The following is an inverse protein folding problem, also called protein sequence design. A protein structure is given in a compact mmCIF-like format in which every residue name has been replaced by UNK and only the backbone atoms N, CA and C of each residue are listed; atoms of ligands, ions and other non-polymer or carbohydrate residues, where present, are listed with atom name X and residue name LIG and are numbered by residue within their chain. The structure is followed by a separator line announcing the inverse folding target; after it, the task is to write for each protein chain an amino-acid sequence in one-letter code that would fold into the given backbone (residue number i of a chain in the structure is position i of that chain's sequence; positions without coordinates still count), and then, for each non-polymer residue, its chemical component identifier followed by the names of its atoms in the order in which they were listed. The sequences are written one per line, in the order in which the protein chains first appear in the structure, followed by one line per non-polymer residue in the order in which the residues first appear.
data_IF_019778601319
#
_entry.id   IF_019778601319
#
_cell.length_a   1.000
_cell.length_b   1.000
_cell.length_c   1.000
_cell.angle_alpha   90.00
_cell.angle_beta   90.00
_cell.angle_gamma   90.00
#
_symmetry.space_group_name_H-M   'P 1'
#
loop_
_entity.id
_entity.type
_entity.pdbx_description
1 polymer ?
#
# COMPACT_ATOMS: atom_id res chain seq x y z
N UNK A 1 0.93 0.21 33.35
CA UNK A 1 1.93 0.78 32.55
C UNK A 1 2.75 1.27 33.08
N UNK A 2 4.24 0.69 32.30
CA UNK A 2 5.71 1.69 32.79
C UNK A 2 5.20 3.03 32.04
N UNK A 3 5.88 4.32 32.94
CA UNK A 3 5.84 5.69 32.46
C UNK A 3 6.95 5.66 31.91
N UNK A 4 7.16 6.05 30.79
CA UNK A 4 8.43 6.42 30.11
C UNK A 4 8.33 8.19 30.07
N UNK A 5 10.13 8.63 30.60
CA UNK A 5 10.42 9.87 30.78
C UNK A 5 11.12 10.62 29.91
N UNK A 6 10.72 11.36 29.44
CA UNK A 6 12.45 12.34 29.08
C UNK A 6 13.55 11.86 28.81
N UNK A 7 14.20 11.89 30.10
CA UNK A 7 15.46 11.55 30.38
C UNK A 7 15.24 10.43 29.85
N UNK A 8 14.85 8.98 29.92
CA UNK A 8 14.95 7.96 29.10
C UNK A 8 15.18 8.01 27.64
N UNK A 9 14.40 8.75 26.87
CA UNK A 9 14.25 8.82 25.42
C UNK A 9 15.45 9.45 25.47
N UNK A 10 15.71 10.32 26.05
CA UNK A 10 17.16 11.57 25.80
C UNK A 10 18.53 10.35 25.73
N UNK A 11 18.50 9.64 26.97
CA UNK A 11 19.39 8.72 27.23
C UNK A 11 19.31 7.40 26.05
N UNK A 12 18.67 7.00 25.67
CA UNK A 12 18.00 6.40 24.13
C UNK A 12 18.04 6.62 23.02
N UNK A 13 18.42 7.74 22.66
CA UNK A 13 18.66 8.85 21.78
C UNK A 13 19.01 7.80 20.20
N UNK A 14 19.99 7.43 20.50
CA UNK A 14 20.71 6.77 19.59
C UNK A 14 20.30 5.56 19.05
N UNK A 15 18.75 4.56 19.78
CA UNK A 15 18.01 4.16 19.09
C UNK A 15 16.89 4.42 18.57
N UNK A 16 17.29 5.67 18.05
CA UNK A 16 15.73 6.45 17.05
C UNK A 16 16.63 6.98 15.56
N UNK A 17 15.85 6.14 14.90
CA UNK A 17 16.34 6.45 13.48
C UNK A 17 14.59 7.25 12.94
N UNK A 18 14.34 8.88 13.00
CA UNK A 18 13.50 9.48 12.46
C UNK A 18 13.32 9.95 11.04
N UNK A 19 12.80 9.57 10.32
CA UNK A 19 12.75 9.83 8.97
C UNK A 19 11.65 11.39 8.98
N UNK A 20 12.46 11.78 8.04
CA UNK A 20 11.72 13.62 7.67
C UNK A 20 10.65 12.81 6.35
N UNK A 21 10.54 11.90 6.37
CA UNK A 21 10.03 11.97 5.11
C UNK A 21 9.28 10.37 5.23
N UNK A 22 7.87 10.12 5.72
CA UNK A 22 7.41 8.82 5.73
C UNK A 22 6.63 8.30 4.49
N UNK A 23 7.45 6.95 3.97
CA UNK A 23 6.28 6.67 2.86
C UNK A 23 7.08 4.58 3.11
N UNK A 24 6.82 4.29 2.13
CA UNK A 24 6.54 2.75 1.79
C UNK A 24 6.55 2.13 1.07
N UNK A 25 7.65 1.18 0.82
CA UNK A 25 8.40 0.69 -0.54
C UNK A 25 7.27 -0.64 -0.84
N UNK A 26 6.92 -0.28 -2.30
CA UNK A 26 5.85 -1.54 -2.23
C UNK A 26 7.16 -2.80 -2.67
N UNK A 27 6.11 -4.12 -2.82
CA UNK A 27 6.82 -5.17 -2.97
C UNK A 27 7.02 -5.36 -4.48
N UNK A 28 6.51 -4.65 -5.45
CA UNK A 28 6.45 -4.36 -6.90
C UNK A 28 6.96 -3.03 -7.48
N UNK A 29 7.69 -2.59 -7.98
CA UNK A 29 7.88 -1.15 -8.51
C UNK A 29 9.62 -0.72 -9.04
N UNK A 30 9.60 0.44 -9.01
CA UNK A 30 10.29 1.05 -9.99
C UNK A 30 11.69 0.55 -8.83
N UNK A 31 11.37 1.40 -7.38
CA UNK A 31 12.43 1.43 -6.45
C UNK A 31 13.34 -0.07 -6.20
N UNK A 32 12.09 -1.02 -6.20
CA UNK A 32 12.44 -2.16 -5.26
C UNK A 32 12.68 -2.96 -6.37
N UNK A 33 12.99 -2.89 -7.95
CA UNK A 33 13.16 -3.65 -9.05
C UNK A 33 14.58 -2.79 -9.18
N UNK A 34 14.96 -1.71 -8.92
CA UNK A 34 16.41 -1.08 -9.20
C UNK A 34 17.14 -1.58 -7.91
N UNK A 35 16.80 -1.60 -6.79
CA UNK A 35 17.65 -2.15 -5.49
C UNK A 35 17.88 -3.57 -5.75
N UNK A 36 17.00 -4.45 -6.19
CA UNK A 36 17.67 -5.85 -7.21
C UNK A 36 18.27 -5.88 -8.35
N UNK A 37 17.73 -4.97 -9.40
CA UNK A 37 18.70 -4.85 -10.05
C UNK A 37 19.92 -4.65 -10.52
N UNK A 38 20.74 -3.43 -9.01
CA UNK A 38 21.54 -2.77 -9.33
C UNK A 38 22.77 -3.51 -8.06
N UNK A 39 22.02 -4.54 -7.34
CA UNK A 39 22.44 -5.43 -6.53
C UNK A 39 23.03 -4.22 -5.30
N UNK A 40 22.04 -3.24 -4.94
CA UNK A 40 21.87 -2.58 -3.93
C UNK A 40 21.55 -2.92 -2.53
N UNK A 41 19.82 -3.81 -3.21
CA UNK A 41 19.81 -4.72 -2.20
C UNK A 41 20.74 -4.77 -1.32
N UNK A 42 21.45 -5.56 -1.38
CA UNK A 42 22.56 -6.08 -0.72
C UNK A 42 22.96 -4.98 0.73
N UNK A 43 22.77 -3.72 0.99
CA UNK A 43 23.14 -2.69 1.77
C UNK A 43 22.16 -2.57 2.63
N UNK A 44 20.58 -3.49 3.10
CA UNK A 44 19.66 -2.66 3.10
C UNK A 44 19.00 -3.97 3.59
N UNK A 45 18.02 -4.09 4.62
CA UNK A 45 17.28 -5.17 5.03
C UNK A 45 16.00 -4.50 5.11
N UNK A 46 15.17 -5.30 5.02
CA UNK A 46 13.67 -4.58 5.14
C UNK A 46 12.59 -5.84 6.32
N UNK A 47 11.58 -4.60 6.88
CA UNK A 47 10.81 -5.63 7.19
C UNK A 47 9.42 -5.66 6.76
N UNK A 48 8.55 -6.69 6.82
CA UNK A 48 7.28 -6.16 5.89
C UNK A 48 6.24 -5.93 6.99
N UNK A 49 5.50 -4.73 6.19
CA UNK A 49 4.66 -3.60 7.08
C UNK A 49 3.43 -5.13 7.20
N UNK A 50 2.78 -5.39 8.39
CA UNK A 50 1.86 -6.33 8.80
C UNK A 50 0.75 -6.22 8.96
N UNK A 51 -0.40 -4.94 8.97
CA UNK A 51 -1.16 -4.71 8.64
C UNK A 51 -1.88 -3.32 8.32
N UNK A 52 -2.61 -3.16 7.40
CA UNK A 52 -3.53 -2.11 6.74
C UNK A 52 -4.31 -1.51 7.34
N UNK A 53 -4.61 -0.43 8.36
CA UNK A 53 -5.57 -0.22 9.19
C UNK A 53 -6.17 1.08 8.48
N UNK A 54 -7.67 0.91 8.72
CA UNK A 54 -8.48 2.31 8.28
C UNK A 54 -9.81 2.89 9.59
N UNK A 55 -9.77 3.82 9.41
CA UNK A 55 -10.24 5.26 10.59
C UNK A 55 -11.83 4.49 10.07
N UNK A 56 -12.96 4.02 10.86
CA UNK A 56 -14.02 3.77 10.46
C UNK A 56 -14.97 4.38 11.81
N UNK A 57 -16.11 5.18 11.61
CA UNK A 57 -17.15 5.17 12.74
C UNK A 57 -16.11 6.02 14.33
N UNK A 58 -15.19 6.16 13.90
CA UNK A 58 -14.28 6.70 15.16
C UNK A 58 -13.31 5.08 15.75
N UNK A 59 -13.29 4.14 15.19
CA UNK A 59 -12.42 3.10 15.33
C UNK A 59 -11.31 2.32 14.34
N UNK A 60 -10.45 1.85 14.97
CA UNK A 60 -9.21 1.85 14.05
C UNK A 60 -9.67 0.01 14.00
N UNK A 61 -9.86 0.34 12.23
CA UNK A 61 -9.44 -1.45 12.01
C UNK A 61 -9.07 -2.07 10.85
N UNK A 62 -8.49 -3.55 11.11
CA UNK A 62 -7.60 -4.07 9.95
C UNK A 62 -8.26 -4.01 8.89
N UNK A 63 -7.87 -3.73 7.97
CA UNK A 63 -8.16 -4.14 6.17
C UNK A 63 -8.05 -5.20 5.99
N UNK A 64 -9.09 -6.16 5.37
CA UNK A 64 -8.52 -7.52 4.79
C UNK A 64 -7.79 -7.56 3.63
N UNK A 65 -6.75 -8.29 3.47
CA UNK A 65 -5.68 -8.29 2.36
C UNK A 65 -5.31 -9.25 1.86
N UNK A 66 -5.92 -10.46 1.76
CA UNK A 66 -6.14 -11.52 1.22
C UNK A 66 -7.42 -12.28 1.09
N UNK A 67 -7.70 -13.52 0.08
CA UNK A 67 -8.54 -13.93 -0.15
C UNK A 67 -9.18 -14.77 1.51
N UNK A 68 -8.63 -15.12 2.30
CA UNK A 68 -8.47 -15.68 3.67
C UNK A 68 -8.93 -14.66 4.16
N UNK A 69 -8.17 -13.20 4.50
CA UNK A 69 -8.73 -12.55 5.16
C UNK A 69 -10.33 -11.94 4.94
N UNK A 70 -10.62 -11.64 3.59
CA UNK A 70 -12.19 -11.52 3.13
C UNK A 70 -12.79 -12.31 3.48
N UNK A 71 -12.58 -13.55 3.29
CA UNK A 71 -13.41 -14.26 3.71
C UNK A 71 -13.50 -14.40 5.35
N UNK A 72 -12.80 -14.35 6.19
CA UNK A 72 -12.94 -14.70 7.90
C UNK A 72 -13.34 -13.17 8.44
N UNK A 73 -13.25 -12.07 7.39
CA UNK A 73 -13.91 -10.82 8.10
C UNK A 73 -15.22 -10.92 8.25
N UNK A 74 -15.45 -10.45 9.68
CA UNK A 74 -16.76 -10.39 10.21
C UNK A 74 -17.64 -9.25 9.58
N UNK A 75 -17.12 -7.84 9.67
CA UNK A 75 -17.67 -6.60 9.10
C UNK A 75 -17.45 -6.73 8.01
N UNK A 76 -17.66 -7.61 7.21
CA UNK A 76 -18.37 -7.24 5.58
C UNK A 76 -19.41 -8.74 5.34
N UNK A 77 -20.60 -8.42 5.03
CA UNK A 77 -21.69 -9.13 4.81
C UNK A 77 -21.15 -10.33 3.72
N UNK A 78 -21.53 -11.31 3.45
CA UNK A 78 -21.76 -12.72 2.28
C UNK A 78 -21.63 -11.84 0.88
N UNK A 79 -22.34 -10.94 1.05
CA UNK A 79 -23.11 -10.16 -0.11
C UNK A 79 -21.97 -9.55 -0.48
N UNK A 80 -21.54 -8.42 0.18
CA UNK A 80 -20.29 -7.42 -0.06
C UNK A 80 -19.09 -8.31 -0.36
N UNK A 81 -18.94 -9.41 0.49
CA UNK A 81 -17.64 -10.09 -0.07
C UNK A 81 -17.48 -10.68 -1.10
N UNK A 82 -18.74 -11.28 -1.93
CA UNK A 82 -18.61 -11.51 -3.16
C UNK A 82 -18.77 -10.06 -3.70
N UNK A 83 -19.25 -8.86 -4.20
CA UNK A 83 -19.10 -7.27 -4.87
C UNK A 83 -17.74 -6.90 -4.77
N UNK A 84 -16.81 -7.55 -3.50
CA UNK A 84 -15.18 -7.11 -3.49
C UNK A 84 -14.91 -7.74 -4.28
N UNK A 85 -14.92 -9.41 -3.93
CA UNK A 85 -14.12 -10.07 -4.62
C UNK A 85 -14.35 -9.99 -6.78
N UNK A 86 -15.49 -10.14 -6.71
CA UNK A 86 -15.86 -9.47 -8.15
C UNK A 86 -14.86 -8.19 -8.73
N UNK A 87 -15.32 -7.31 -8.06
CA UNK A 87 -14.54 -5.97 -8.33
C UNK A 87 -13.05 -5.95 -8.55
N UNK A 88 -12.43 -6.89 -7.31
CA UNK A 88 -11.29 -7.03 -7.03
C UNK A 88 -9.77 -7.98 -8.53
N UNK A 89 -11.23 -8.85 -8.70
CA UNK A 89 -10.54 -9.88 -9.80
C UNK A 89 -10.92 -8.81 -11.14
N UNK A 90 -11.88 -7.73 -11.35
CA UNK A 90 -11.75 -7.19 -12.44
C UNK A 90 -10.61 -6.30 -12.48
N UNK A 91 -10.32 -5.71 -11.58
CA UNK A 91 -9.07 -4.61 -11.21
C UNK A 91 -8.01 -5.21 -11.68
N UNK A 92 -8.14 -6.53 -11.34
CA UNK A 92 -6.63 -7.17 -11.41
C UNK A 92 -6.46 -7.17 -13.00
N UNK A 93 -7.18 -6.99 -14.10
CA UNK A 93 -7.94 -7.66 -15.47
C UNK A 93 -8.22 -6.89 -16.37
N UNK A 94 -8.22 -5.44 -15.58
CA UNK A 94 -8.81 -4.01 -16.33
C UNK A 94 -8.72 -3.75 -17.50
N UNK A 95 -7.52 -4.00 -17.57
CA UNK A 95 -6.43 -3.12 -19.14
C UNK A 95 -7.38 -4.03 -20.30
N UNK A 96 -7.75 -5.43 -20.12
CA UNK A 96 -8.29 -6.72 -20.84
C UNK A 96 -10.10 -6.25 -21.17
N UNK A 97 -10.87 -5.45 -20.57
CA UNK A 97 -11.82 -5.14 -20.53
C UNK A 97 -12.07 -3.60 -20.66
N UNK A 98 -11.51 -2.90 -21.64
CA UNK A 98 -11.43 -1.80 -21.55
C UNK A 98 -13.07 -1.27 -21.95
N UNK A 99 -14.31 -1.72 -22.25
CA UNK A 99 -15.24 -1.64 -22.72
C UNK A 99 -15.99 -1.29 -21.12
N UNK A 100 -15.56 -1.89 -20.32
CA UNK A 100 -16.63 -1.49 -18.53
C UNK A 100 -15.83 -0.12 -18.17
N UNK A 101 -14.88 0.35 -18.25
CA UNK A 101 -14.70 1.69 -17.61
C UNK A 101 -14.43 3.02 -18.51
N UNK A 102 -13.93 2.68 -20.13
CA UNK A 102 -13.40 3.60 -21.26
C UNK A 102 -14.21 4.96 -21.30
N UNK A 103 -15.40 4.53 -20.94
CA UNK A 103 -16.62 5.91 -21.04
C UNK A 103 -16.23 6.80 -20.28
N UNK A 104 -15.96 6.26 -18.92
CA UNK A 104 -15.59 7.17 -17.26
C UNK A 104 -14.64 6.88 -17.34
N UNK A 105 -13.49 6.90 -17.94
CA UNK A 105 -11.83 6.78 -17.92
C UNK A 105 -11.24 7.99 -17.58
N UNK A 106 -11.70 8.96 -17.84
CA UNK A 106 -11.60 10.27 -17.09
C UNK A 106 -12.25 11.17 -16.07
N UNK A 107 -13.36 10.68 -15.78
CA UNK A 107 -13.92 10.84 -14.89
C UNK A 107 -13.66 10.77 -13.23
N UNK A 108 -13.46 11.19 -12.27
CA UNK A 108 -13.39 10.84 -10.70
C UNK A 108 -13.10 9.48 -10.61
N UNK A 109 -12.09 8.80 -9.76
CA UNK A 109 -12.65 7.62 -9.81
C UNK A 109 -13.54 7.63 -8.73
N UNK A 110 -13.53 8.09 -7.61
CA UNK A 110 -14.62 7.98 -6.60
C UNK A 110 -16.48 7.94 -6.66
N UNK A 111 -16.06 8.69 -7.99
CA UNK A 111 -17.45 8.63 -8.96
C UNK A 111 -17.58 7.49 -9.75
N UNK A 112 -16.41 7.11 -10.31
CA UNK A 112 -16.82 5.90 -11.04
C UNK A 112 -16.96 4.52 -9.97
N UNK A 113 -16.65 4.53 -9.26
CA UNK A 113 -16.89 3.56 -8.03
C UNK A 113 -18.91 3.92 -7.71
N UNK A 114 -18.83 4.78 -7.38
CA UNK A 114 -20.43 4.66 -7.13
C UNK A 114 -21.51 4.47 -8.66
N UNK A 115 -21.32 4.54 -9.46
CA UNK A 115 -21.82 3.57 -10.50
C UNK A 115 -21.29 1.43 -10.62
N UNK A 116 -20.54 1.63 -9.86
CA UNK A 116 -20.30 0.26 -9.63
C UNK A 116 -21.35 -0.39 -8.97
N UNK A 117 -21.29 -1.61 -8.92
CA UNK A 117 -22.44 -2.86 -7.86
C UNK A 117 -21.18 -3.07 -6.47
N UNK A 118 -21.45 -1.83 -5.95
CA UNK A 118 -20.85 -1.61 -4.66
C UNK A 118 -21.12 -1.07 -3.43
N UNK A 119 -20.82 -1.44 -2.20
CA UNK A 119 -21.80 -1.18 -1.09
C UNK A 119 -20.89 0.85 -0.57
N UNK A 120 -22.14 1.81 -0.23
CA UNK A 120 -20.83 2.84 0.05
C UNK A 120 -19.67 2.41 0.80
N UNK A 121 -19.68 1.80 2.02
CA UNK A 121 -18.60 0.60 2.85
C UNK A 121 -17.66 0.18 1.43
N UNK A 122 -17.73 -0.91 0.95
CA UNK A 122 -17.08 -1.17 -0.43
C UNK A 122 -16.18 -0.03 -0.82
N UNK A 123 -17.05 1.23 -1.38
CA UNK A 123 -16.44 2.37 -2.38
C UNK A 123 -15.49 2.61 -1.51
N UNK A 124 -15.57 3.42 -0.29
CA UNK A 124 -14.67 3.73 1.21
C UNK A 124 -13.36 2.84 1.07
N UNK A 125 -13.32 1.64 1.16
CA UNK A 125 -12.51 0.55 1.30
C UNK A 125 -11.60 0.37 0.01
N UNK A 126 -11.99 0.42 -0.86
CA UNK A 126 -11.14 0.38 -2.05
C UNK A 126 -10.53 1.87 -2.86
N UNK A 127 -11.17 3.09 -2.46
CA UNK A 127 -10.67 4.29 -2.55
C UNK A 127 -9.49 4.50 -1.55
N UNK A 128 -9.68 4.10 -0.34
CA UNK A 128 -8.65 4.53 0.92
C UNK A 128 -7.76 3.34 1.63
N UNK A 129 -8.42 2.73 1.05
CA UNK A 129 -7.41 1.49 1.97
C UNK A 129 -6.44 0.34 0.66
N UNK A 130 -7.37 0.26 -0.33
CA UNK A 130 -6.30 -0.27 -1.60
C UNK A 130 -5.83 0.90 -2.72
N UNK A 131 -6.58 1.15 -3.16
CA UNK A 131 -5.92 2.22 -4.23
C UNK A 131 -5.01 3.27 -3.52
N UNK A 132 -5.61 4.16 -2.10
CA UNK A 132 -5.04 4.96 -1.64
C UNK A 132 -4.53 6.33 -2.46
N UNK A 133 -5.61 6.56 -3.27
CA UNK A 133 -5.52 7.89 -4.48
C UNK A 133 -6.80 9.03 -3.40
N UNK A 134 -6.14 10.62 -3.88
CA UNK A 134 -7.18 11.49 -3.55
C UNK A 134 -8.33 11.04 -3.73
N UNK A 135 -9.24 11.71 -3.56
CA UNK A 135 -10.85 11.54 -3.82
C UNK A 135 -11.20 12.76 -4.98
N UNK A 136 -9.92 13.87 -4.49
CA UNK A 136 -10.54 15.20 -5.28
C UNK A 136 -10.22 15.17 -7.21
N UNK A 137 -8.49 14.34 -6.86
CA UNK A 137 -7.50 14.50 -8.03
C UNK A 137 -7.54 13.46 -8.82
N UNK A 138 -7.98 12.28 -8.47
CA UNK A 138 -7.93 10.82 -9.41
C UNK A 138 -8.83 10.62 -10.11
N UNK A 139 -8.21 10.50 -11.66
CA UNK A 139 -9.37 9.80 -12.28
C UNK A 139 -9.45 8.59 -12.54
N UNK A 140 -10.38 7.63 -12.88
CA UNK A 140 -10.88 6.41 -13.00
C UNK A 140 -9.54 5.24 -13.29
N UNK A 141 -8.66 5.67 -14.05
CA UNK A 141 -7.85 5.08 -14.81
C UNK A 141 -6.76 4.95 -13.77
N UNK A 142 -6.23 6.36 -13.28
CA UNK A 142 -4.99 6.12 -11.80
C UNK A 142 -5.86 5.35 -10.70
N UNK A 143 -6.86 5.48 -10.43
CA UNK A 143 -7.42 4.38 -9.49
C UNK A 143 -7.39 3.09 -9.73
N UNK A 144 -7.72 2.79 -11.27
CA UNK A 144 -7.46 1.31 -11.13
C UNK A 144 -6.84 0.55 -11.43
N UNK A 145 -5.12 1.72 -11.69
CA UNK A 145 -3.93 0.83 -11.68
C UNK A 145 -3.75 1.15 -10.31
N UNK A 146 -4.09 2.02 -9.68
CA UNK A 146 -3.41 1.92 -8.42
C UNK A 146 -3.94 0.86 -7.40
N UNK A 147 -5.39 0.23 -7.83
CA UNK A 147 -5.71 -0.46 -7.33
C UNK A 147 -5.09 -1.89 -7.74
N UNK A 148 -4.86 -1.76 -9.45
CA UNK A 148 -4.02 -3.61 -9.24
C UNK A 148 -2.87 -3.59 -9.13
N UNK A 149 -2.30 -2.30 -8.74
CA UNK A 149 -0.53 -2.56 -8.52
C UNK A 149 -0.56 -3.00 -7.01
N UNK A 150 -1.35 -2.21 -6.29
CA UNK A 150 -1.76 -2.83 -5.01
C UNK A 150 -1.59 -4.62 -4.93
N UNK A 151 -2.93 -4.96 -5.56
CA UNK A 151 -3.35 -6.44 -5.67
C UNK A 151 -2.15 -7.19 -6.58
N UNK A 152 -1.31 -7.05 -7.00
CA UNK A 152 -0.17 -7.37 -7.55
C UNK A 152 1.00 -7.58 -6.65
N UNK A 153 1.43 -6.36 -5.51
CA UNK A 153 2.20 -6.55 -4.67
C UNK A 153 1.72 -7.14 -3.41
N UNK A 154 0.88 -7.76 -2.88
CA UNK A 154 0.13 -9.09 -2.00
C UNK A 154 0.75 -9.83 -2.39
N UNK A 155 1.14 -10.49 -1.03
CA UNK A 155 1.89 -11.85 -1.23
C UNK A 155 3.25 -12.36 -1.37
N UNK A 156 3.83 -10.93 -2.46
CA UNK A 156 5.43 -11.41 -2.63
C UNK A 156 6.25 -11.80 -1.58
N UNK A 157 6.34 -10.82 -0.71
CA UNK A 157 7.19 -11.22 0.54
C UNK A 157 6.35 -11.22 1.92
N UNK A 158 4.80 -11.00 1.83
CA UNK A 158 3.99 -10.92 3.11
C UNK A 158 2.70 -10.38 2.81
N UNK A 159 1.87 -10.82 3.59
CA UNK A 159 0.11 -10.38 3.51
C UNK A 159 -0.05 -8.97 2.85
N UNK A 160 1.01 -8.24 3.20
CA UNK A 160 0.31 -6.68 2.75
C UNK A 160 1.64 -6.28 1.02
N UNK A 161 1.42 -5.76 0.87
CA UNK A 161 2.03 -5.26 -0.45
C UNK A 161 3.40 -4.43 -0.34
N UNK A 162 3.44 -4.20 1.37
CA UNK A 162 4.77 -2.73 1.85
C UNK A 162 6.15 -3.97 2.60
N UNK A 163 6.80 -3.13 2.08
CA UNK A 163 8.03 -3.10 3.00
C UNK A 163 8.49 -1.82 3.50
N UNK A 164 9.41 -2.03 4.60
CA UNK A 164 10.31 -0.89 5.11
C UNK A 164 11.24 -1.16 5.88
N UNK A 165 12.37 -0.12 5.25
CA UNK A 165 14.08 -0.85 5.25
C UNK A 165 14.37 -0.53 7.17
N UNK A 166 14.90 -1.48 7.58
CA UNK A 166 15.34 -1.38 8.59
C UNK A 166 16.25 -0.13 8.94
N UNK A 167 16.43 0.48 10.21
CA UNK A 167 16.75 1.80 10.10
C UNK A 167 16.28 3.25 9.58
N UNK A 168 15.53 2.91 9.03
CA UNK A 168 14.19 3.93 8.29
C UNK A 168 14.99 4.42 6.66
N UNK A 169 14.10 5.09 6.02
CA UNK A 169 14.12 5.41 4.67
C UNK A 169 15.32 6.11 4.17
N UNK A 170 15.62 6.90 5.68
CA UNK A 170 17.66 7.46 4.90
C UNK A 170 18.36 6.74 4.60
N UNK A 171 18.30 5.02 4.70
CA UNK A 171 19.83 4.60 4.15
C UNK A 171 19.42 4.41 2.93
N UNK A 172 18.53 4.56 2.42
CA UNK A 172 18.29 3.92 0.93
C UNK A 172 18.90 5.03 0.08
N UNK A 173 18.95 5.91 0.35
CA UNK A 173 20.31 7.33 -0.66
C UNK A 173 21.51 7.01 0.12
N UNK A 174 21.95 6.48 1.00
CA UNK A 174 22.90 6.10 1.22
C UNK A 174 23.56 4.97 0.97
N UNK A 175 22.80 3.61 0.63
CA UNK A 175 23.13 2.74 -0.02
C UNK A 175 23.03 2.49 -1.44
N UNK A 176 22.57 3.95 -2.26
CA UNK A 176 23.10 4.65 -3.74
C UNK A 176 24.74 5.23 -3.65
N UNK A 177 24.56 6.25 -2.98
CA UNK A 177 25.91 6.80 -2.33
C UNK A 177 26.95 5.80 -1.95
N UNK A 178 26.84 4.42 -1.74
CA UNK A 178 27.88 3.56 -1.31
C UNK A 178 27.89 3.02 -2.91
N UNK A 179 27.12 2.67 -3.43
CA UNK A 179 26.89 2.06 -4.97
C UNK A 179 28.10 2.91 -5.87
N UNK A 180 27.72 4.42 -5.98
CA UNK A 180 28.63 6.01 -6.63
C UNK A 180 30.70 5.54 -6.19
N UNK A 181 30.42 5.36 -4.76
CA UNK A 181 31.75 5.28 -3.81
C UNK A 181 32.57 4.13 -4.60
N UNK A 182 31.81 3.09 -4.66
CA UNK A 182 32.74 1.50 -4.93
C UNK A 182 33.20 1.55 -6.86
N UNK A 183 32.56 2.55 -7.52
CA UNK A 183 32.81 2.62 -8.86
C UNK A 183 33.58 4.29 -8.93
N UNK A 184 33.97 5.10 -8.18
CA UNK A 184 35.21 5.70 -7.93
C UNK A 184 34.94 7.21 -8.03
N UNK A 185 33.14 7.46 -8.01
CA UNK A 185 32.53 8.48 -8.00
C UNK A 185 33.16 9.24 -6.26
#
# INVERSE_FOLDING_TARGET
ARTITYPQIVKEGRRFNIDLISKLLYSRGLLIDLLIKSNVSRYAEFKNVTRILVLRDGRVEQVACSRADIFNNKQLTMVEKRMLMRFLTFCLDFEQRPDEYQAQKDRKFADYLKTQKLTPNLQHFILHSIAMVSEADCCTIDGLKATQKFLQCLGRYGNTPFLFPLYGQGEIPQCFCRMCAVFGG
#
